data_IF_278237542667
#
_entry.id   IF_278237542667
#
_cell.length_a   1.000
_cell.length_b   1.000
_cell.length_c   1.000
_cell.angle_alpha   90.00
_cell.angle_beta   90.00
_cell.angle_gamma   90.00
#
_symmetry.space_group_name_H-M   'P 1'
#
loop_
_entity.id
_entity.type
_entity.pdbx_description
1 polymer ?
#
# COMPACT_ATOMS: atom_id res chain seq x y z
N UNK A 1 -8.51 -12.97 7.10
CA UNK A 1 -7.45 -12.90 9.24
C UNK A 1 -7.02 -11.90 8.75
N UNK A 2 -7.28 -10.71 10.24
CA UNK A 2 -6.54 -9.46 9.92
C UNK A 2 -6.42 -8.36 9.01
N UNK A 3 -7.74 -8.52 7.85
CA UNK A 3 -7.39 -7.96 6.54
C UNK A 3 -6.42 -8.05 5.69
N UNK A 4 -6.08 -9.40 5.92
CA UNK A 4 -4.18 -9.93 4.69
C UNK A 4 -3.11 -9.18 5.54
N UNK A 5 -3.49 -8.95 7.11
CA UNK A 5 -2.15 -8.33 7.66
C UNK A 5 -0.89 -8.75 7.59
N UNK A 6 -0.05 -10.60 7.87
CA UNK A 6 0.63 -11.40 7.47
C UNK A 6 1.05 -10.95 6.06
N UNK A 7 0.54 -11.05 5.16
CA UNK A 7 0.97 -11.12 3.97
C UNK A 7 1.05 -9.37 3.79
N UNK A 8 0.78 -8.47 4.36
CA UNK A 8 0.73 -7.28 4.45
C UNK A 8 2.25 -6.56 4.44
N UNK A 9 2.34 -7.44 5.89
CA UNK A 9 3.56 -7.29 6.11
C UNK A 9 4.83 -7.99 5.93
N UNK A 10 4.71 -9.08 5.24
CA UNK A 10 5.65 -9.80 4.74
C UNK A 10 5.99 -9.06 3.52
N UNK A 11 5.11 -8.59 2.58
CA UNK A 11 5.43 -7.81 1.55
C UNK A 11 6.08 -6.64 2.06
N UNK A 12 5.87 -6.06 3.14
CA UNK A 12 6.40 -4.49 3.27
C UNK A 12 7.83 -4.86 3.72
N UNK A 13 8.16 -6.01 4.15
CA UNK A 13 9.77 -6.27 5.04
C UNK A 13 10.16 -6.87 3.71
N UNK A 14 9.89 -7.99 2.94
CA UNK A 14 10.66 -8.05 1.60
C UNK A 14 11.25 -7.16 0.83
N UNK A 15 10.02 -6.03 0.67
CA UNK A 15 10.58 -4.76 -0.20
C UNK A 15 11.48 -3.85 0.60
N UNK A 16 12.25 -4.24 1.56
CA UNK A 16 12.91 -3.15 2.71
C UNK A 16 14.24 -3.71 3.06
N UNK A 17 14.15 -5.39 2.37
CA UNK A 17 15.47 -6.50 2.44
C UNK A 17 16.13 -6.26 0.90
N UNK A 18 17.71 -5.71 1.24
CA UNK A 18 18.60 -5.56 0.43
C UNK A 18 18.98 -7.06 -0.50
N UNK A 19 18.81 -7.22 -1.42
CA UNK A 19 19.62 -8.46 -2.68
C UNK A 19 18.33 -9.42 -2.27
N UNK A 20 16.84 -9.42 -1.62
CA UNK A 20 15.75 -9.92 -1.60
C UNK A 20 15.43 -9.69 -3.23
N UNK A 21 14.54 -10.67 -4.06
CA UNK A 21 13.95 -10.73 -4.96
C UNK A 21 12.65 -9.51 -4.95
N UNK A 22 12.26 -8.42 -5.37
CA UNK A 22 11.17 -7.61 -4.84
C UNK A 22 9.37 -8.98 -5.26
N UNK A 23 9.50 -9.93 -6.43
CA UNK A 23 8.85 -11.01 -6.57
C UNK A 23 7.73 -11.19 -5.10
N UNK A 24 9.04 -11.42 -4.36
CA UNK A 24 8.43 -12.25 -2.60
C UNK A 24 7.37 -10.91 -2.42
N UNK A 25 7.69 -9.58 -2.73
CA UNK A 25 7.18 -8.77 -1.90
C UNK A 25 6.14 -8.57 -2.73
N UNK A 26 5.92 -8.62 -4.20
CA UNK A 26 4.59 -8.79 -5.24
C UNK A 26 3.51 -9.79 -4.57
N UNK A 27 3.99 -10.77 -4.69
CA UNK A 27 3.25 -12.29 -3.78
C UNK A 27 2.65 -11.83 -2.34
N UNK A 28 3.04 -11.15 -2.27
CA UNK A 28 2.54 -11.24 -0.64
C UNK A 28 1.45 -9.37 -0.33
N UNK A 29 1.75 -8.41 -1.11
CA UNK A 29 1.22 -7.26 -1.30
C UNK A 29 -0.19 -8.00 -2.66
N UNK A 30 0.12 -9.09 -3.01
CA UNK A 30 -1.09 -9.81 -4.08
C UNK A 30 -2.32 -10.20 -3.15
N UNK A 31 -1.64 -10.82 -2.47
CA UNK A 31 -2.56 -12.04 -1.99
C UNK A 31 -3.16 -11.00 -0.46
N UNK A 32 -2.39 -10.43 0.21
CA UNK A 32 -2.72 -9.22 0.82
C UNK A 32 -4.48 -8.24 -0.01
N UNK A 33 -4.23 -8.35 -1.23
CA UNK A 33 -5.53 -7.24 -1.64
C UNK A 33 -6.19 -8.02 -1.79
N UNK A 34 -6.22 -9.59 -2.42
CA UNK A 34 -7.01 -10.74 -2.62
C UNK A 34 -7.91 -11.10 -1.72
N UNK A 35 -7.25 -11.26 -0.05
CA UNK A 35 -7.66 -11.45 1.15
C UNK A 35 -8.44 -10.20 1.30
N UNK A 36 -7.99 -8.88 1.35
CA UNK A 36 -8.79 -7.67 2.23
C UNK A 36 -8.74 -6.44 1.38
N UNK A 37 -9.50 -6.49 -0.08
CA UNK A 37 -9.44 -5.22 -1.36
C UNK A 37 -9.84 -3.88 -0.50
N UNK A 38 -10.67 -4.25 0.40
CA UNK A 38 -11.30 -2.94 0.98
C UNK A 38 -10.34 -2.44 2.13
N UNK A 39 -9.47 -3.22 2.39
CA UNK A 39 -8.34 -2.56 3.40
C UNK A 39 -7.55 -1.48 2.79
N UNK A 40 -7.73 -0.12 3.12
CA UNK A 40 -6.76 0.86 2.69
C UNK A 40 -5.11 0.63 2.51
N UNK A 41 -4.67 0.22 4.09
CA UNK A 41 -3.54 0.57 4.23
C UNK A 41 -2.57 0.14 3.56
N UNK A 42 -2.93 -1.62 2.50
CA UNK A 42 -2.14 -2.48 2.36
C UNK A 42 -2.03 -1.55 0.63
N UNK A 43 -2.95 -0.71 0.26
CA UNK A 43 -2.17 -0.18 -1.05
C UNK A 43 -1.67 1.20 -0.35
N UNK A 44 -1.43 1.94 0.73
CA UNK A 44 -0.28 2.58 1.07
C UNK A 44 0.96 2.37 1.09
N UNK A 45 0.44 0.66 1.78
CA UNK A 45 1.99 0.22 1.81
C UNK A 45 2.78 -0.35 0.88
N UNK A 46 1.77 -0.82 -0.25
CA UNK A 46 2.49 -1.02 -1.37
C UNK A 46 2.68 -0.13 -2.49
N UNK A 47 2.36 1.10 -2.14
CA UNK A 47 2.92 2.72 -2.90
C UNK A 47 4.03 2.89 -2.24
N UNK A 48 4.21 2.80 -0.70
CA UNK A 48 5.79 3.83 -0.49
C UNK A 48 6.78 2.65 -0.49
N UNK A 49 6.60 1.41 -0.19
CA UNK A 49 7.68 0.72 0.09
C UNK A 49 8.12 -0.16 -1.36
N UNK A 50 6.98 -0.59 -2.05
CA UNK A 50 7.17 -1.60 -3.35
C UNK A 50 7.77 -0.81 -4.43
N UNK A 51 6.42 0.26 -4.35
CA UNK A 51 6.29 1.30 -5.70
C UNK A 51 7.74 1.91 -5.89
N UNK A 52 8.01 2.58 -4.81
CA UNK A 52 9.07 3.45 -4.38
C UNK A 52 10.28 2.68 -5.28
N UNK A 53 10.20 1.61 -4.59
CA UNK A 53 11.50 0.61 -4.77
C UNK A 53 11.80 0.14 -6.18
N UNK A 54 10.76 -0.18 -6.85
CA UNK A 54 10.68 -0.20 -8.56
C UNK A 54 11.13 1.23 -9.34
N UNK A 55 10.87 2.27 -8.38
CA UNK A 55 11.01 3.53 -9.68
C UNK A 55 9.71 3.58 -10.33
N UNK A 56 8.34 2.98 -9.93
CA UNK A 56 7.35 2.81 -10.50
C UNK A 56 6.18 4.62 -10.41
N UNK A 57 6.88 5.35 -10.50
CA UNK A 57 5.67 6.65 -10.15
C UNK A 57 4.30 5.95 -10.52
N UNK A 58 3.79 5.87 -11.76
CA UNK A 58 2.30 5.45 -11.92
C UNK A 58 1.67 4.96 -11.49
N UNK A 59 2.56 3.56 -11.18
CA UNK A 59 1.76 2.53 -10.32
C UNK A 59 1.51 3.17 -8.40
N UNK A 60 2.35 3.76 -8.00
CA UNK A 60 2.31 4.87 -6.56
C UNK A 60 1.19 5.70 -6.55
N UNK A 61 1.14 6.48 -7.72
CA UNK A 61 0.18 7.20 -8.04
C UNK A 61 -0.92 6.56 -7.95
N UNK A 62 -1.22 5.49 -8.81
CA UNK A 62 -2.36 5.00 -9.01
C UNK A 62 -2.98 4.56 -7.68
N UNK A 63 -2.15 3.86 -6.93
CA UNK A 63 -2.78 3.08 -5.48
C UNK A 63 -3.24 4.29 -4.47
N UNK A 64 -2.33 5.16 -4.58
CA UNK A 64 -2.39 6.41 -3.45
C UNK A 64 -3.75 7.67 -4.17
N UNK A 65 -4.04 7.28 -4.89
CA UNK A 65 -5.39 8.08 -5.26
C UNK A 65 -6.70 7.21 -5.47
N UNK A 66 -6.28 5.67 -5.72
CA UNK A 66 -7.29 4.83 -5.22
C UNK A 66 -7.39 4.99 -3.74
N UNK A 67 -6.84 4.94 -2.96
CA UNK A 67 -7.19 4.87 -1.23
C UNK A 67 -7.83 6.31 -1.52
N UNK A 68 -7.25 7.59 -2.00
CA UNK A 68 -7.66 9.01 -1.47
C UNK A 68 -9.58 8.85 -1.77
N UNK A 69 -9.70 8.28 -3.00
CA UNK A 69 -11.11 8.15 -3.87
C UNK A 69 -12.13 7.01 -3.05
N UNK A 70 -11.80 6.21 -2.48
CA UNK A 70 -12.66 4.71 -2.19
C UNK A 70 -13.64 5.44 -0.93
N UNK A 71 -14.36 4.58 -0.54
CA UNK A 71 -15.30 4.35 0.41
C UNK A 71 -14.94 4.13 1.92
N UNK A 72 -14.34 4.97 3.04
CA UNK A 72 -13.35 3.97 4.45
C UNK A 72 -14.81 3.47 4.89
N UNK A 73 -16.05 3.90 4.33
CA UNK A 73 -17.14 2.76 5.19
C UNK A 73 -17.43 1.07 4.65
N UNK A 74 -17.14 0.94 3.66
CA UNK A 74 -17.22 -0.22 3.05
C UNK A 74 -16.47 -1.20 3.91
N UNK A 75 -15.47 -1.16 4.61
CA UNK A 75 -15.19 -1.73 5.59
C UNK A 75 -15.40 -1.02 6.92
N UNK A 76 -16.90 -1.24 7.80
CA UNK A 76 -16.75 -0.39 8.90
C UNK A 76 -16.38 -0.64 10.07
N UNK A 77 -15.96 -1.96 10.68
CA UNK A 77 -15.13 -2.16 11.56
C UNK A 77 -13.87 -1.44 11.35
N UNK A 78 -12.99 -1.33 9.89
CA UNK A 78 -11.80 -0.95 10.12
C UNK A 78 -12.01 0.69 9.29
N UNK A 79 -13.29 1.26 9.36
CA UNK A 79 -13.12 2.75 9.16
C UNK A 79 -12.49 3.81 9.53
N UNK A 80 -11.95 3.51 11.26
CA UNK A 80 -10.79 4.28 11.55
C UNK A 80 -9.46 4.66 10.95
N UNK A 81 -9.55 2.98 10.34
CA UNK A 81 -7.89 3.07 10.21
C UNK A 81 -7.95 3.29 8.96
N UNK A 82 -9.25 3.10 8.29
CA UNK A 82 -8.83 3.45 6.39
C UNK A 82 -8.87 4.90 6.74
N UNK A 83 -9.61 5.52 7.38
CA UNK A 83 -9.62 7.05 7.36
C UNK A 83 -8.54 7.91 7.14
N UNK A 84 -7.88 7.12 8.24
CA UNK A 84 -5.87 7.81 8.53
C UNK A 84 -5.31 7.00 7.06
N UNK A 85 -5.28 6.13 6.70
CA UNK A 85 -4.44 5.55 5.58
C UNK A 85 -4.89 6.71 4.73
N UNK A 86 -6.31 7.15 4.62
CA UNK A 86 -6.42 8.11 3.16
C UNK A 86 -5.66 9.43 3.87
N UNK A 87 -5.57 9.47 4.88
CA UNK A 87 -4.45 11.04 5.00
C UNK A 87 -3.56 10.61 4.78
N UNK A 88 -2.80 9.43 5.47
CA UNK A 88 -1.24 9.11 4.85
C UNK A 88 -0.75 9.27 3.67
N UNK A 89 -2.14 9.20 2.19
CA UNK A 89 -2.21 8.81 1.41
C UNK A 89 -2.06 10.16 0.56
N UNK A 90 -2.20 11.40 1.01
CA UNK A 90 -2.52 12.77 0.85
C UNK A 90 -1.14 13.10 0.88
N UNK A 91 -0.23 13.04 2.12
CA UNK A 91 0.94 13.22 2.34
C UNK A 91 1.92 12.45 1.72
N UNK A 92 1.92 11.24 1.35
CA UNK A 92 2.77 10.83 0.30
C UNK A 92 2.66 10.98 -0.83
N UNK A 93 1.47 11.69 -1.44
CA UNK A 93 1.27 12.04 -2.95
C UNK A 93 1.95 14.02 -3.09
N UNK A 94 2.16 14.18 -2.04
CA UNK A 94 3.00 15.94 -1.66
C UNK A 94 4.04 15.55 -1.93
N UNK A 95 4.97 14.11 -1.68
CA UNK A 95 6.37 13.90 -1.45
C UNK A 95 6.70 13.56 -3.14
N UNK A 96 5.88 13.09 -4.38
CA UNK A 96 6.15 12.52 -5.16
C UNK A 96 7.45 12.66 -5.63
N UNK A 97 7.04 13.83 -5.77
CA UNK A 97 8.90 14.46 -6.34
C UNK A 97 9.89 14.18 -5.60
N UNK A 98 9.90 14.15 -4.83
CA UNK A 98 11.30 13.73 -3.46
C UNK A 98 11.16 12.16 -3.96
N UNK A 99 10.20 12.07 -3.96
CA UNK A 99 10.50 9.78 -3.77
C UNK A 99 11.02 9.75 -5.05
N UNK A 100 10.68 10.15 -6.33
CA UNK A 100 11.11 9.48 -7.41
C UNK A 100 12.07 10.76 -8.17
N UNK A 101 12.57 11.04 -7.78
CA UNK A 101 13.94 12.24 -8.59
C UNK A 101 14.77 11.31 -9.47
#
# INVERSE_FOLDING_TARGET
YYYGGPTRFFGTFYSRLPGVPLDRAKSNFDQSLADSPNYLGTRVLRARYYHTKLGNRDLFEEDLNYVINADPSILPDAMPENLFEQEKAKELLKHTSILFE
#
